data_IF_187130658300
#
_entry.id   IF_187130658300
#
_cell.length_a   1.000
_cell.length_b   1.000
_cell.length_c   1.000
_cell.angle_alpha   90.00
_cell.angle_beta   90.00
_cell.angle_gamma   90.00
#
_symmetry.space_group_name_H-M   'P 1'
#
loop_
_entity.id
_entity.type
_entity.pdbx_description
1 polymer ?
#
# COMPACT_ATOMS: atom_id res chain seq x y z
N UNK A 1 -0.27 27.97 -11.42
CA UNK A 1 -0.29 26.61 -10.16
C UNK A 1 -0.40 25.70 -10.53
N UNK A 2 0.53 24.52 -10.40
CA UNK A 2 0.39 23.31 -11.11
C UNK A 2 -0.30 22.23 -10.47
N UNK A 3 -1.37 22.09 -10.78
CA UNK A 3 -2.96 20.60 -9.93
C UNK A 3 -1.78 19.54 -9.97
N UNK A 4 -0.83 19.57 -8.52
CA UNK A 4 -0.37 17.99 -8.85
C UNK A 4 -1.63 16.83 -8.57
N UNK A 5 -1.32 16.06 -9.41
CA UNK A 5 -1.83 14.97 -9.91
C UNK A 5 -1.92 14.47 -8.27
N UNK A 6 -2.97 13.53 -7.88
CA UNK A 6 -2.55 12.62 -6.22
C UNK A 6 -1.98 11.47 -7.09
N UNK A 7 -0.92 11.10 -7.03
CA UNK A 7 0.14 9.81 -7.72
C UNK A 7 -1.01 9.08 -6.98
N UNK A 8 -1.35 7.51 -7.90
CA UNK A 8 -2.12 6.48 -7.19
C UNK A 8 -0.95 5.11 -6.93
N UNK A 9 -1.48 4.09 -6.04
CA UNK A 9 -0.61 3.24 -6.27
C UNK A 9 -0.13 2.34 -7.32
N UNK A 10 -0.86 2.59 -8.42
CA UNK A 10 -0.82 2.07 -9.91
C UNK A 10 0.66 2.95 -10.22
N UNK A 11 0.86 4.18 -10.47
CA UNK A 11 1.80 5.16 -10.40
C UNK A 11 3.05 4.25 -10.42
N UNK A 12 2.78 3.68 -9.12
CA UNK A 12 4.64 3.25 -8.21
C UNK A 12 4.59 1.37 -8.85
N UNK A 13 3.61 1.29 -9.53
CA UNK A 13 3.75 -0.62 -9.81
C UNK A 13 4.53 -1.02 -10.74
N UNK A 14 4.93 -2.10 -10.07
CA UNK A 14 5.82 -2.88 -11.47
C UNK A 14 4.76 -3.68 -12.61
N UNK A 15 5.15 -3.66 -13.82
CA UNK A 15 4.35 -4.03 -14.33
C UNK A 15 4.31 -5.73 -14.80
N UNK A 16 5.03 -6.49 -14.13
CA UNK A 16 5.54 -8.18 -13.78
C UNK A 16 4.41 -8.32 -13.03
N UNK A 17 5.07 -7.79 -11.30
CA UNK A 17 4.82 -8.73 -10.05
C UNK A 17 3.16 -7.74 -9.47
N UNK A 18 2.93 -6.63 -10.20
CA UNK A 18 1.89 -5.44 -9.98
C UNK A 18 1.98 -4.86 -8.26
N UNK A 19 3.36 -4.92 -7.80
CA UNK A 19 3.97 -4.60 -6.41
C UNK A 19 4.35 -3.14 -6.88
N UNK A 20 4.83 -2.50 -5.41
CA UNK A 20 5.45 -1.30 -5.55
C UNK A 20 6.78 -1.36 -5.97
N UNK A 21 7.49 -1.16 -6.98
CA UNK A 21 8.89 -0.90 -7.38
C UNK A 21 9.79 -1.49 -6.18
N UNK A 22 10.38 -2.48 -6.38
CA UNK A 22 11.74 -2.57 -5.49
C UNK A 22 13.06 -3.32 -6.05
N UNK A 23 13.67 -2.29 -5.98
CA UNK A 23 15.21 -1.86 -6.72
C UNK A 23 14.72 -2.21 -7.99
N UNK A 24 14.00 -1.39 -8.96
CA UNK A 24 13.56 -0.73 -10.34
C UNK A 24 15.31 -0.85 -10.79
N UNK A 25 15.19 -0.99 -11.91
CA UNK A 25 16.07 -1.06 -12.72
C UNK A 25 15.46 -0.66 -14.29
N UNK A 26 16.27 0.26 -15.52
CA UNK A 26 15.82 0.68 -16.65
C UNK A 26 16.41 0.06 -17.64
N UNK A 27 15.20 -0.27 -18.75
CA UNK A 27 15.65 -0.73 -19.54
C UNK A 27 16.38 -0.16 -20.91
N UNK A 28 16.86 -0.29 -22.07
CA UNK A 28 17.35 0.78 -22.94
C UNK A 28 15.95 1.29 -23.58
N UNK A 29 14.94 0.42 -23.65
CA UNK A 29 13.48 0.76 -24.07
C UNK A 29 12.60 1.76 -23.01
N UNK A 30 13.71 2.83 -21.82
CA UNK A 30 13.19 3.25 -20.93
C UNK A 30 12.36 2.71 -19.82
N UNK A 31 11.71 1.33 -20.55
CA UNK A 31 10.57 0.74 -18.98
C UNK A 31 11.45 0.54 -17.76
N UNK A 32 11.16 0.85 -17.02
CA UNK A 32 11.63 0.04 -15.21
C UNK A 32 10.53 -1.09 -14.89
N UNK A 33 11.58 -2.01 -14.22
CA UNK A 33 11.07 -3.43 -14.02
C UNK A 33 11.78 -3.23 -12.71
N UNK A 34 11.19 -3.83 -11.62
CA UNK A 34 11.93 -4.87 -10.33
C UNK A 34 12.96 -5.43 -10.85
N UNK A 35 14.29 -5.33 -10.32
CA UNK A 35 15.59 -6.05 -10.90
C UNK A 35 15.41 -7.61 -10.69
N UNK A 36 14.44 -8.46 -9.51
CA UNK A 36 14.18 -9.78 -9.51
C UNK A 36 12.99 -10.27 -10.49
N UNK A 37 12.25 -9.50 -10.95
CA UNK A 37 11.20 -10.19 -11.61
C UNK A 37 11.87 -9.71 -13.04
N UNK A 38 13.02 -8.93 -13.39
CA UNK A 38 13.51 -8.97 -14.61
C UNK A 38 14.51 -10.10 -14.88
N UNK A 39 15.37 -10.64 -13.54
CA UNK A 39 16.04 -11.77 -13.96
C UNK A 39 15.29 -13.00 -13.90
N UNK A 40 13.76 -13.33 -13.13
CA UNK A 40 13.26 -14.19 -13.08
C UNK A 40 12.57 -14.22 -14.81
N UNK A 41 12.47 -13.32 -15.10
CA UNK A 41 11.66 -13.24 -16.33
C UNK A 41 12.49 -13.82 -17.33
N UNK A 42 14.23 -13.13 -17.40
CA UNK A 42 14.87 -13.80 -18.48
C UNK A 42 14.98 -14.90 -18.36
N UNK A 43 15.55 -15.34 -17.06
CA UNK A 43 16.02 -17.23 -16.44
C UNK A 43 14.73 -17.62 -17.09
N UNK A 44 13.58 -17.81 -17.16
CA UNK A 44 12.29 -18.22 -17.94
C UNK A 44 12.18 -18.15 -19.18
N UNK A 45 12.44 -17.19 -19.83
CA UNK A 45 12.07 -17.20 -21.43
C UNK A 45 13.27 -17.26 -21.95
N UNK A 46 14.59 -17.46 -21.39
CA UNK A 46 16.03 -17.15 -21.96
C UNK A 46 15.84 -16.28 -22.89
N UNK A 47 15.52 -15.29 -23.00
CA UNK A 47 15.70 -13.90 -24.07
C UNK A 47 16.08 -12.78 -22.95
N UNK A 48 17.15 -12.09 -23.26
CA UNK A 48 16.64 -10.56 -22.64
C UNK A 48 15.95 -9.95 -22.94
N UNK A 49 14.64 -9.91 -23.15
CA UNK A 49 13.42 -9.23 -23.66
C UNK A 49 12.92 -7.98 -22.50
N UNK A 50 12.80 -7.07 -22.86
CA UNK A 50 11.71 -6.36 -21.67
C UNK A 50 10.41 -7.18 -21.77
N UNK A 51 9.75 -7.17 -20.62
CA UNK A 51 8.74 -7.53 -20.59
C UNK A 51 7.34 -6.89 -21.24
N UNK A 52 7.67 -5.61 -20.71
CA UNK A 52 6.57 -4.46 -21.29
C UNK A 52 6.12 -4.98 -22.89
N UNK A 53 7.55 -4.21 -23.87
CA UNK A 53 7.50 -3.86 -25.10
C UNK A 53 8.59 -4.80 -26.13
N UNK A 54 8.67 -5.91 -25.50
CA UNK A 54 9.16 -7.05 -26.13
C UNK A 54 10.75 -6.64 -26.48
N UNK A 55 11.22 -5.68 -26.77
CA UNK A 55 12.52 -4.99 -27.30
C UNK A 55 14.04 -5.69 -26.07
N UNK A 56 14.44 -6.40 -27.08
CA UNK A 56 16.11 -6.97 -26.08
C UNK A 56 16.76 -5.77 -25.79
N UNK A 57 17.22 -6.43 -24.77
CA UNK A 57 18.28 -5.45 -24.18
C UNK A 57 19.74 -5.85 -24.75
N UNK A 58 20.38 -4.75 -25.12
CA UNK A 58 22.10 -4.82 -25.18
C UNK A 58 22.79 -4.97 -24.67
N UNK A 59 22.50 -4.72 -22.84
CA UNK A 59 23.01 -4.53 -21.71
C UNK A 59 22.73 -5.87 -21.00
N UNK A 60 24.06 -6.36 -20.67
CA UNK A 60 24.03 -7.35 -19.62
C UNK A 60 23.77 -6.64 -18.15
N UNK A 61 24.32 -5.19 -17.95
CA UNK A 61 24.29 -4.62 -16.64
C UNK A 61 23.20 -3.43 -17.14
N UNK A 62 22.37 -3.57 -16.03
CA UNK A 62 21.16 -2.52 -16.13
C UNK A 62 21.78 -1.33 -14.93
N UNK A 63 21.49 -0.62 -15.45
CA UNK A 63 21.24 0.61 -14.11
C UNK A 63 19.79 1.03 -13.55
N UNK A 64 20.67 0.79 -12.26
CA UNK A 64 19.35 1.12 -11.43
C UNK A 64 18.38 2.48 -11.62
N UNK A 65 17.41 2.45 -11.16
CA UNK A 65 16.97 3.88 -11.54
C UNK A 65 16.30 4.28 -10.23
N UNK A 66 17.49 4.93 -9.65
CA UNK A 66 17.32 5.55 -8.26
C UNK A 66 16.45 6.82 -8.26
N UNK A 67 15.97 7.24 -8.93
CA UNK A 67 14.58 8.52 -8.52
C UNK A 67 13.43 8.02 -8.55
N UNK A 68 12.56 6.59 -9.29
CA UNK A 68 11.85 5.72 -9.20
C UNK A 68 11.70 5.34 -7.68
N UNK A 69 13.00 4.79 -7.17
CA UNK A 69 13.42 3.72 -6.50
C UNK A 69 13.19 5.35 -4.89
N UNK A 70 13.74 6.29 -4.91
CA UNK A 70 13.41 6.95 -3.96
C UNK A 70 12.04 7.90 -3.74
N UNK A 71 11.46 7.97 -4.66
CA UNK A 71 9.98 7.84 -5.12
C UNK A 71 8.92 6.89 -4.36
N UNK A 72 9.08 5.64 -4.25
CA UNK A 72 8.70 4.74 -4.17
C UNK A 72 8.84 4.54 -2.54
N UNK A 73 10.31 4.67 -2.30
CA UNK A 73 10.43 4.48 -0.49
C UNK A 73 9.96 5.85 0.17
N UNK A 74 9.75 6.99 -0.24
CA UNK A 74 8.93 8.24 0.28
C UNK A 74 7.40 7.68 -0.09
N UNK A 75 6.63 6.87 -1.01
CA UNK A 75 5.82 7.09 -0.76
C UNK A 75 4.95 6.07 0.10
N UNK A 76 6.00 5.19 0.29
CA UNK A 76 5.56 3.75 1.01
C UNK A 76 6.17 4.33 2.98
N UNK A 77 6.86 5.66 2.92
CA UNK A 77 7.03 6.13 4.18
C UNK A 77 6.02 6.71 4.30
N UNK A 78 5.58 7.90 3.74
CA UNK A 78 4.04 8.52 3.82
C UNK A 78 2.75 7.64 3.83
N UNK A 79 3.23 6.21 3.58
CA UNK A 79 2.10 5.45 3.85
C UNK A 79 1.91 4.80 4.97
N UNK A 80 3.26 4.56 5.61
CA UNK A 80 4.20 4.20 6.91
C UNK A 80 3.28 5.30 7.82
N UNK A 81 3.42 6.51 7.78
CA UNK A 81 3.39 7.54 8.82
C UNK A 81 1.71 7.45 8.78
N UNK A 82 1.29 7.60 8.04
CA UNK A 82 -0.33 7.47 7.85
C UNK A 82 -1.21 6.56 8.39
N UNK A 83 -0.10 5.08 8.54
CA UNK A 83 -0.27 4.10 9.34
C UNK A 83 -0.07 3.79 11.16
N UNK A 84 1.26 4.99 10.64
CA UNK A 84 1.74 5.12 12.65
C UNK A 84 1.38 6.13 13.23
N UNK A 85 0.43 6.98 12.99
CA UNK A 85 0.01 7.86 13.40
C UNK A 85 -1.46 7.36 14.16
N UNK A 86 -2.01 5.92 13.81
CA UNK A 86 -3.05 5.63 14.47
C UNK A 86 -4.27 5.41 13.38
N UNK A 87 -3.98 5.87 12.35
CA UNK A 87 -5.14 6.89 11.33
C UNK A 87 -5.93 5.57 10.24
N UNK A 88 -4.83 4.33 9.68
CA UNK A 88 -5.46 3.43 8.63
C UNK A 88 -5.57 2.24 8.91
N UNK A 89 -5.89 1.82 10.07
CA UNK A 89 -6.60 0.49 10.45
C UNK A 89 -7.77 -0.23 9.24
N UNK A 90 -7.55 -1.08 9.00
CA UNK A 90 -8.43 -1.21 7.22
C UNK A 90 -9.32 -2.55 8.24
N UNK A 91 -10.78 -2.56 7.94
CA UNK A 91 -11.94 -3.51 8.68
C UNK A 91 -11.89 -4.82 7.56
N UNK A 92 -11.53 -5.92 8.07
CA UNK A 92 -11.00 -7.25 8.15
C UNK A 92 -12.56 -7.71 7.13
N UNK A 93 -13.47 -7.56 7.39
CA UNK A 93 -14.82 -7.81 6.45
C UNK A 93 -14.94 -6.82 5.29
N UNK A 94 -15.14 -5.85 5.70
CA UNK A 94 -15.72 -4.84 3.88
C UNK A 94 -14.30 -4.42 3.14
N UNK A 95 -12.97 -4.44 3.91
CA UNK A 95 -12.28 -4.07 3.45
C UNK A 95 -11.99 -1.96 3.21
N UNK A 96 -12.99 -1.71 4.18
CA UNK A 96 -12.33 0.08 4.56
C UNK A 96 -12.04 0.28 5.25
N UNK A 97 -11.89 1.59 5.27
CA UNK A 97 -11.24 1.91 6.78
C UNK A 97 -11.84 2.43 7.94
N UNK A 98 -11.09 1.83 8.73
CA UNK A 98 -11.37 2.02 10.10
C UNK A 98 -11.19 3.27 10.62
N UNK A 99 -12.56 4.75 10.57
CA UNK A 99 -12.15 5.62 11.01
C UNK A 99 -13.11 6.24 12.10
N UNK A 100 -14.04 5.22 12.58
CA UNK A 100 -14.99 5.76 13.74
C UNK A 100 -14.81 4.09 14.73
N UNK A 101 -15.18 5.04 15.83
CA UNK A 101 -15.03 4.07 16.96
C UNK A 101 -16.56 3.61 17.58
N UNK A 102 -16.83 2.72 17.74
CA UNK A 102 -18.16 2.26 19.03
C UNK A 102 -17.62 2.27 20.23
N UNK A 103 -18.29 2.67 21.07
CA UNK A 103 -18.22 2.74 22.83
C UNK A 103 -18.84 1.99 22.97
N UNK A 104 -19.73 1.22 22.76
CA UNK A 104 -20.22 0.20 23.31
C UNK A 104 -19.22 -0.93 22.86
N UNK A 105 -18.94 -1.49 21.84
CA UNK A 105 -18.34 -2.41 21.33
C UNK A 105 -16.88 -2.33 21.91
N UNK A 106 -16.63 -0.98 22.52
CA UNK A 106 -14.98 -0.75 22.47
C UNK A 106 -14.49 -0.71 20.93
N UNK A 107 -14.68 -0.80 20.28
CA UNK A 107 -13.76 -0.89 19.34
C UNK A 107 -13.81 -0.19 17.72
N UNK A 108 -12.76 -0.32 16.59
CA UNK A 108 -12.37 0.50 15.50
C UNK A 108 -13.90 -0.37 14.40
N UNK A 109 -14.28 0.91 13.73
CA UNK A 109 -15.55 0.17 12.58
C UNK A 109 -15.05 1.19 11.69
N UNK A 110 -15.39 0.46 10.53
CA UNK A 110 -15.90 1.33 9.70
C UNK A 110 -16.91 1.87 8.88
N UNK A 111 -16.93 2.69 7.95
CA UNK A 111 -18.48 3.60 7.89
C UNK A 111 -19.59 2.24 7.24
N UNK A 112 -19.57 1.34 6.79
CA UNK A 112 -20.16 0.14 6.50
C UNK A 112 -20.55 -0.44 7.83
N UNK A 113 -19.75 -0.85 8.45
CA UNK A 113 -19.85 -1.31 10.33
C UNK A 113 -21.08 -0.71 10.64
N UNK A 114 -20.98 0.81 10.50
CA UNK A 114 -21.70 1.39 11.73
C UNK A 114 -22.95 1.61 11.32
N UNK A 115 -23.61 1.14 9.99
CA UNK A 115 -25.04 0.78 9.37
C UNK A 115 -25.25 -0.44 9.21
N UNK A 116 -24.40 -1.12 10.08
CA UNK A 116 -24.69 -2.69 9.90
C UNK A 116 -25.50 -3.19 11.34
N UNK A 117 -26.19 -4.00 10.99
CA UNK A 117 -27.42 -4.31 12.35
C UNK A 117 -26.84 -4.36 13.51
N UNK A 118 -25.17 -5.06 13.47
CA UNK A 118 -24.59 -5.42 14.74
C UNK A 118 -24.70 -3.79 15.59
N UNK A 119 -24.22 -2.92 14.68
CA UNK A 119 -23.93 -1.53 15.29
C UNK A 119 -24.91 0.00 14.87
N UNK A 120 -26.19 -0.53 14.24
CA UNK A 120 -27.29 0.50 13.84
C UNK A 120 -27.72 1.27 15.24
N UNK A 121 -27.97 0.72 16.42
CA UNK A 121 -28.12 1.42 17.57
C UNK A 121 -27.06 1.86 18.51
N UNK A 122 -25.99 1.71 17.98
CA UNK A 122 -24.52 1.84 19.08
C UNK A 122 -23.74 3.40 18.75
N UNK A 123 -23.74 3.88 19.59
CA UNK A 123 -22.83 5.37 19.49
C UNK A 123 -21.59 5.18 19.09
N UNK A 124 -21.53 5.66 17.74
CA UNK A 124 -20.32 5.43 16.93
C UNK A 124 -19.74 6.91 16.53
N UNK A 125 -18.48 7.32 17.49
CA UNK A 125 -17.93 8.43 17.25
C UNK A 125 -16.89 8.47 15.97
N UNK A 126 -16.30 9.63 15.58
CA UNK A 126 -14.93 9.83 14.59
C UNK A 126 -13.90 9.46 15.91
N UNK A 127 -12.98 8.27 15.49
CA UNK A 127 -11.46 8.42 16.44
C UNK A 127 -11.24 9.55 17.16
N UNK A 128 -10.85 10.66 16.16
CA UNK A 128 -10.30 11.81 16.52
C UNK A 128 -11.17 12.24 17.67
N UNK A 129 -12.08 12.43 18.02
CA UNK A 129 -13.15 12.93 18.77
C UNK A 129 -12.65 12.08 20.35
N UNK A 130 -12.56 10.75 20.01
CA UNK A 130 -12.35 10.20 21.14
C UNK A 130 -11.15 9.57 22.32
N UNK A 131 -10.06 10.51 21.09
CA UNK A 131 -8.55 10.48 21.83
C UNK A 131 -8.28 11.67 22.58
N UNK A 132 -8.46 11.64 23.93
CA UNK A 132 -7.00 11.14 24.58
C UNK A 132 -7.25 10.22 25.61
N UNK A 133 -8.47 9.41 25.97
CA UNK A 133 -8.08 8.41 27.07
C UNK A 133 -7.71 7.04 26.95
N UNK A 134 -7.60 6.67 25.16
CA UNK A 134 -7.35 4.98 25.10
C UNK A 134 -6.10 4.79 24.04
N UNK A 135 -5.00 5.66 23.84
CA UNK A 135 -4.01 5.44 23.25
C UNK A 135 -3.26 4.50 23.76
N UNK A 136 -3.14 4.50 25.21
CA UNK A 136 -2.82 3.04 26.03
C UNK A 136 -3.16 1.54 25.64
N UNK A 137 -4.78 1.46 24.91
CA UNK A 137 -5.12 0.14 24.91
C UNK A 137 -4.96 -0.45 23.49
N UNK A 138 -5.01 0.47 22.99
CA UNK A 138 -5.05 -0.46 21.08
C UNK A 138 -3.65 -1.20 20.81
N UNK A 139 -2.87 -1.54 21.95
CA UNK A 139 -2.32 -3.00 21.45
C UNK A 139 -2.69 -3.88 21.69
N UNK A 140 -3.68 -4.42 22.61
CA UNK A 140 -4.62 -5.98 22.92
C UNK A 140 -5.70 -5.70 21.69
N UNK A 141 -5.80 -6.12 20.39
CA UNK A 141 -6.43 -6.60 19.43
C UNK A 141 -6.12 -7.98 18.98
N UNK A 142 -4.89 -8.73 19.96
CA UNK A 142 -4.90 -10.14 19.41
C UNK A 142 -5.50 -10.88 20.23
N UNK A 143 -6.95 -11.26 19.73
CA UNK A 143 -7.74 -12.34 20.04
C UNK A 143 -7.91 -13.32 18.91
N UNK A 144 -7.20 -14.33 18.67
CA UNK A 144 -7.46 -15.38 17.87
C UNK A 144 -8.50 -15.75 18.70
N UNK A 145 -9.45 -16.12 17.49
CA UNK A 145 -10.42 -17.17 17.81
C UNK A 145 -9.84 -18.48 18.41
N UNK A 146 -10.75 -18.64 19.52
CA UNK A 146 -10.90 -20.18 19.98
C UNK A 146 -12.36 -20.74 19.66
#
# INVERSE_FOLDING_TARGET
>A
MVKMASLSEDDFSCPVCCEIFKNPVVLSCSHSICRECLQQFWRIKKTQECPVCRRRSSKTELPPNLALKNLCESFLKQRKERRSSGSEEICSLHSEKLKLFCLEDKQPVCLVCRDSQKHVNHTVRPIDEVVPSYKDQAQIGRVGLQ
#
